data_IF_822412212406
#
_entry.id   IF_822412212406
#
_cell.length_a   1.000
_cell.length_b   1.000
_cell.length_c   1.000
_cell.angle_alpha   90.00
_cell.angle_beta   90.00
_cell.angle_gamma   90.00
#
_symmetry.space_group_name_H-M   'P 1'
#
loop_
_entity.id
_entity.type
_entity.pdbx_description
1 polymer ?
#
# COMPACT_ATOMS: atom_id res chain seq x y z
N UNK A 1 -11.78 -20.15 -14.01
CA UNK A 1 -11.87 -19.25 -15.00
C UNK A 1 -12.06 -17.74 -14.04
N UNK A 2 -11.66 -16.42 -14.87
CA UNK A 2 -11.71 -15.63 -13.78
C UNK A 2 -13.12 -15.05 -13.90
N UNK A 3 -14.05 -14.86 -12.90
CA UNK A 3 -15.15 -14.29 -12.85
C UNK A 3 -15.86 -13.16 -13.22
N UNK A 4 -14.79 -12.32 -13.15
CA UNK A 4 -14.74 -11.03 -13.30
C UNK A 4 -13.76 -10.16 -14.21
N UNK A 5 -14.00 -9.45 -15.06
CA UNK A 5 -13.20 -8.84 -16.09
C UNK A 5 -12.99 -7.37 -15.57
N UNK A 6 -12.46 -6.57 -15.82
CA UNK A 6 -11.75 -5.08 -15.91
C UNK A 6 -13.44 -4.20 -16.32
N UNK A 7 -13.78 -3.26 -15.69
CA UNK A 7 -15.25 -2.66 -16.12
C UNK A 7 -16.65 -3.00 -15.09
N UNK A 8 -16.28 -4.51 -14.58
CA UNK A 8 -17.54 -5.12 -14.09
C UNK A 8 -18.14 -4.57 -12.41
N UNK A 9 -18.83 -4.49 -12.07
CA UNK A 9 -19.77 -3.68 -11.38
C UNK A 9 -19.42 -4.87 -10.01
N UNK A 10 -18.80 -4.85 -8.93
CA UNK A 10 -18.99 -5.75 -7.85
C UNK A 10 -19.33 -5.10 -6.59
N UNK A 11 -19.86 -5.85 -5.71
CA UNK A 11 -20.01 -5.69 -4.36
C UNK A 11 -19.38 -6.61 -3.37
N UNK A 12 -18.81 -5.85 -2.68
CA UNK A 12 -17.61 -6.54 -1.14
C UNK A 12 -18.61 -7.10 -0.65
N UNK A 13 -18.70 -8.20 -0.04
CA UNK A 13 -19.13 -9.09 0.69
C UNK A 13 -18.43 -8.94 2.27
N UNK A 14 -19.48 -8.24 3.47
CA UNK A 14 -19.21 -8.65 4.55
C UNK A 14 -19.70 -10.16 4.98
N UNK A 15 -19.32 -10.96 5.06
CA UNK A 15 -19.18 -12.31 5.30
C UNK A 15 -19.51 -12.89 6.44
N UNK A 16 -19.23 -12.00 7.43
CA UNK A 16 -20.07 -12.21 8.88
C UNK A 16 -19.17 -13.23 9.57
N UNK A 17 -18.02 -13.61 9.21
CA UNK A 17 -17.21 -14.67 9.53
C UNK A 17 -16.44 -14.55 10.58
N UNK A 18 -16.16 -15.15 11.70
CA UNK A 18 -15.17 -15.22 12.28
C UNK A 18 -13.64 -15.42 11.97
N UNK A 19 -12.56 -15.51 12.31
CA UNK A 19 -11.28 -15.30 12.04
C UNK A 19 -10.56 -14.43 11.23
N UNK A 20 -9.88 -14.62 10.29
CA UNK A 20 -8.75 -13.95 9.79
C UNK A 20 -9.51 -13.05 8.86
N UNK A 21 -10.11 -12.19 8.33
CA UNK A 21 -10.52 -11.45 7.01
C UNK A 21 -9.70 -10.35 6.75
N UNK A 22 -9.15 -10.07 5.37
CA UNK A 22 -8.66 -9.42 5.13
C UNK A 22 -9.22 -7.88 4.30
N UNK A 23 -10.33 -8.20 4.41
CA UNK A 23 -11.25 -6.92 3.92
C UNK A 23 -11.37 -5.62 4.91
N UNK A 24 -10.93 -4.62 4.66
CA UNK A 24 -11.15 -3.48 5.40
C UNK A 24 -12.43 -2.97 6.07
N UNK A 25 -13.09 -2.96 7.12
CA UNK A 25 -14.33 -2.29 7.36
C UNK A 25 -15.01 -1.47 6.61
N UNK A 26 -14.18 -0.37 6.41
CA UNK A 26 -14.84 0.87 5.12
C UNK A 26 -15.12 0.40 3.77
N UNK A 27 -14.98 -0.91 3.38
CA UNK A 27 -15.59 -1.39 2.13
C UNK A 27 -16.09 -2.61 1.95
N UNK A 28 -17.08 -3.33 3.45
CA UNK A 28 -17.64 -3.91 3.44
C UNK A 28 -18.83 -3.45 3.25
N UNK A 29 -19.57 -4.53 2.42
CA UNK A 29 -20.55 -4.27 1.43
C UNK A 29 -20.95 -2.74 0.68
N UNK A 30 -19.88 -2.30 0.31
CA UNK A 30 -19.72 -0.92 -0.85
C UNK A 30 -19.41 -1.97 -1.98
N UNK A 31 -19.82 -1.23 -3.08
CA UNK A 31 -19.91 -1.31 -4.66
C UNK A 31 -18.83 -0.98 -5.28
N UNK A 32 -17.88 -1.38 -5.49
CA UNK A 32 -16.88 -1.12 -6.64
C UNK A 32 -16.61 -1.35 -7.86
N UNK A 33 -15.73 -0.96 -9.15
CA UNK A 33 -15.39 -1.32 -9.96
C UNK A 33 -13.90 -1.99 -10.74
N UNK A 34 -14.27 -3.04 -10.78
CA UNK A 34 -12.99 -4.18 -11.06
C UNK A 34 -11.63 -2.96 -12.20
N UNK A 35 -10.96 -3.11 -11.67
CA UNK A 35 -9.98 -2.12 -12.70
C UNK A 35 -9.27 -3.12 -13.20
N UNK A 36 -8.29 -4.10 -12.71
CA UNK A 36 -7.39 -5.08 -13.16
C UNK A 36 -7.41 -6.72 -12.58
N UNK A 37 -7.51 -7.80 -13.27
CA UNK A 37 -7.24 -8.89 -12.53
C UNK A 37 -5.61 -9.02 -12.35
N UNK A 38 -5.60 -9.25 -11.35
CA UNK A 38 -4.08 -9.35 -10.47
C UNK A 38 -3.22 -10.55 -10.29
N UNK A 39 -4.22 -11.83 -10.75
CA UNK A 39 -3.58 -13.45 -10.51
C UNK A 39 -4.31 -14.22 -9.73
N UNK A 40 -3.97 -15.34 -9.39
CA UNK A 40 -4.24 -16.17 -8.32
C UNK A 40 -3.17 -16.34 -7.43
N UNK A 41 -3.61 -16.30 -6.20
CA UNK A 41 -2.75 -16.31 -4.88
C UNK A 41 -3.38 -17.31 -4.43
N UNK A 42 -2.57 -18.04 -3.15
CA UNK A 42 -2.68 -18.90 -2.09
C UNK A 42 -3.97 -17.87 -0.83
N UNK A 43 -5.07 -18.69 -0.63
CA UNK A 43 -5.79 -17.93 0.25
C UNK A 43 -5.03 -17.45 1.35
N UNK A 44 -5.08 -15.64 1.71
CA UNK A 44 -4.87 -15.18 2.84
C UNK A 44 -5.36 -15.70 4.56
N UNK A 45 -6.88 -16.68 4.18
CA UNK A 45 -7.61 -16.91 5.64
C UNK A 45 -6.70 -18.28 5.39
N UNK A 46 -6.87 -19.41 4.99
CA UNK A 46 -5.85 -20.32 4.94
C UNK A 46 -4.47 -19.96 5.64
N UNK A 47 -3.55 -19.60 5.03
CA UNK A 47 -2.29 -18.93 5.43
C UNK A 47 -1.98 -18.35 6.59
N UNK A 48 -3.10 -17.80 6.80
CA UNK A 48 -3.00 -17.01 8.46
C UNK A 48 -2.94 -18.27 9.59
N UNK A 49 -3.38 -19.53 9.16
CA UNK A 49 -3.87 -20.25 10.54
C UNK A 49 -2.48 -21.69 9.81
N UNK A 50 -1.51 -21.20 9.05
CA UNK A 50 -0.52 -22.14 8.45
C UNK A 50 -0.86 -22.82 7.11
N UNK A 51 -2.13 -22.99 6.73
CA UNK A 51 -2.53 -24.11 5.59
C UNK A 51 -2.39 -23.55 4.38
N UNK A 52 -0.78 -23.99 4.13
CA UNK A 52 -0.31 -24.07 3.07
C UNK A 52 -0.78 -24.69 1.44
N UNK A 53 -1.64 -25.80 1.99
CA UNK A 53 -1.91 -26.32 0.94
C UNK A 53 -3.19 -26.33 0.33
N UNK A 54 -3.59 -24.90 0.92
CA UNK A 54 -5.02 -24.55 0.11
C UNK A 54 -5.38 -24.03 -0.83
N UNK A 55 -6.79 -23.89 -1.76
CA UNK A 55 -6.56 -23.82 -2.90
C UNK A 55 -6.20 -22.01 -3.46
N UNK A 56 -5.79 -21.67 -4.70
CA UNK A 56 -5.47 -20.05 -4.73
C UNK A 56 -6.97 -19.80 -5.55
N UNK A 57 -7.15 -18.93 -5.17
CA UNK A 57 -7.93 -17.46 -5.28
C UNK A 57 -7.41 -16.71 -6.19
N UNK A 58 -8.79 -16.48 -7.01
CA UNK A 58 -8.38 -15.10 -7.93
C UNK A 58 -8.18 -13.49 -7.22
N UNK A 59 -7.71 -12.61 -7.25
CA UNK A 59 -7.36 -11.54 -6.58
C UNK A 59 -7.67 -10.04 -8.34
N UNK A 60 -8.37 -9.14 -7.42
CA UNK A 60 -8.66 -8.26 -8.13
C UNK A 60 -8.33 -7.34 -7.98
N UNK A 61 -7.99 -5.70 -8.46
CA UNK A 61 -7.99 -4.55 -7.99
C UNK A 61 -9.73 -3.87 -8.61
N UNK A 62 -9.96 -2.83 -7.36
CA UNK A 62 -11.39 -3.07 -7.34
C UNK A 62 -11.51 -1.21 -6.45
N UNK A 63 -11.89 -0.32 -8.12
CA UNK A 63 -12.07 1.41 -7.74
C UNK A 63 -13.31 1.59 -6.93
N UNK A 64 -13.32 2.65 -5.78
CA UNK A 64 -14.25 3.12 -5.31
C UNK A 64 -14.21 4.31 -5.32
N UNK A 65 -15.30 4.88 -5.53
CA UNK A 65 -15.51 6.87 -5.42
C UNK A 65 -15.37 7.08 -3.98
N UNK A 66 -14.59 7.73 -3.70
CA UNK A 66 -14.40 8.26 -2.13
C UNK A 66 -15.76 8.95 -1.77
N UNK A 67 -16.74 9.20 -2.56
CA UNK A 67 -17.59 10.26 -2.50
C UNK A 67 -18.77 9.11 -2.18
N UNK A 68 -18.84 7.71 -2.63
CA UNK A 68 -19.45 6.99 -2.00
C UNK A 68 -18.87 5.93 -1.02
N UNK A 69 -17.57 6.27 -0.21
CA UNK A 69 -17.23 5.66 0.91
C UNK A 69 -17.49 6.08 1.66
N UNK A 70 -17.69 7.66 1.77
CA UNK A 70 -17.51 8.93 2.89
C UNK A 70 -18.66 9.92 2.35
N UNK A 71 -20.17 9.36 2.32
CA UNK A 71 -21.07 10.73 1.49
C UNK A 71 -20.90 11.71 2.51
N UNK A 72 -21.11 11.98 3.84
CA UNK A 72 -20.70 12.85 4.45
C UNK A 72 -19.63 14.16 4.42
N UNK A 73 -18.29 13.60 3.83
CA UNK A 73 -17.05 14.48 3.72
C UNK A 73 -17.20 15.18 2.23
N UNK A 74 -16.56 16.17 2.90
CA UNK A 74 -16.57 16.88 1.23
C UNK A 74 -15.76 16.70 0.63
N UNK A 75 -15.66 15.74 -0.90
CA UNK A 75 -14.32 15.21 -1.47
C UNK A 75 -15.02 15.46 -2.98
N UNK A 76 -13.59 15.92 -3.81
CA UNK A 76 -13.95 15.58 -5.22
C UNK A 76 -14.47 14.48 -5.65
N UNK A 77 -15.42 14.67 -6.48
CA UNK A 77 -16.16 13.28 -7.06
C UNK A 77 -15.46 12.58 -7.90
N UNK A 78 -14.09 12.95 -8.39
CA UNK A 78 -13.26 12.00 -9.01
C UNK A 78 -12.18 11.68 -7.97
N UNK A 79 -12.35 11.54 -6.75
CA UNK A 79 -11.20 11.16 -5.99
C UNK A 79 -11.52 9.67 -5.96
N UNK A 80 -10.55 8.57 -5.66
CA UNK A 80 -10.99 7.68 -5.73
C UNK A 80 -9.78 6.45 -4.80
N UNK A 81 -9.99 5.96 -4.30
CA UNK A 81 -9.65 4.28 -3.69
C UNK A 81 -9.58 3.13 -4.50
N UNK A 82 -8.69 2.66 -4.86
CA UNK A 82 -8.61 1.70 -5.43
C UNK A 82 -7.30 0.26 -4.52
N UNK A 83 -7.93 -1.17 -4.09
CA UNK A 83 -7.34 -2.15 -3.21
C UNK A 83 -7.60 -3.29 -3.92
N UNK A 84 -6.82 -4.31 -3.95
CA UNK A 84 -7.12 -5.89 -3.63
C UNK A 84 -7.44 -6.30 -2.94
N UNK A 85 -9.06 -7.40 -3.85
CA UNK A 85 -10.04 -7.88 -3.31
C UNK A 85 -10.07 -9.58 -3.74
N UNK A 86 -9.49 -10.60 -2.85
CA UNK A 86 -10.16 -11.48 -3.51
C UNK A 86 -11.10 -11.88 -3.88
N UNK A 87 -11.38 -12.90 -4.91
CA UNK A 87 -12.56 -13.59 -5.05
C UNK A 87 -13.74 -14.05 -4.95
N UNK A 88 -13.44 -14.80 -3.94
CA UNK A 88 -14.44 -15.30 -3.09
C UNK A 88 -14.69 -14.37 -1.94
N UNK A 89 -14.30 -12.87 -1.60
CA UNK A 89 -15.13 -12.18 -1.23
C UNK A 89 -15.78 -10.72 -2.10
N UNK A 90 -15.98 -11.36 -3.59
CA UNK A 90 -16.80 -10.46 -4.37
C UNK A 90 -18.13 -10.82 -4.77
N UNK A 91 -18.95 -10.32 -4.93
CA UNK A 91 -20.39 -10.62 -5.72
C UNK A 91 -20.58 -9.63 -6.83
N UNK A 92 -21.36 -10.40 -7.89
CA UNK A 92 -21.83 -9.62 -9.52
C UNK A 92 -22.79 -8.67 -8.39
N UNK A 93 -22.82 -7.55 -9.52
CA UNK A 93 -24.45 -6.46 -8.83
C UNK A 93 -24.87 -6.85 -10.25
N UNK A 94 -25.96 -7.41 -10.24
CA UNK A 94 -27.23 -7.31 -11.12
C UNK A 94 -27.92 -6.15 -10.99
N UNK A 95 -28.48 -5.88 -12.27
CA UNK A 95 -28.74 -3.62 -12.36
C UNK A 95 -29.71 -3.83 -11.62
N UNK A 96 -30.50 -4.47 -10.73
CA UNK A 96 -31.77 -3.98 -10.13
C UNK A 96 -31.58 -4.09 -8.60
N UNK A 97 -30.88 -3.47 -7.88
CA UNK A 97 -30.79 -3.51 -6.40
C UNK A 97 -29.85 -2.47 -5.67
N UNK A 98 -30.39 -1.15 -5.59
CA UNK A 98 -29.77 -0.13 -4.45
C UNK A 98 -30.69 -0.26 -3.41
N UNK A 99 -30.14 -0.91 -2.57
CA UNK A 99 -30.57 -0.47 -1.14
C UNK A 99 -29.58 1.02 -0.82
N UNK A 100 -30.53 1.94 -0.19
CA UNK A 100 -29.69 2.70 0.85
C UNK A 100 -30.50 2.18 2.46
N UNK A 101 -29.41 1.39 3.32
CA UNK A 101 -29.60 1.11 4.77
C UNK A 101 -28.23 1.23 5.24
N UNK A 102 -27.93 2.28 6.08
CA UNK A 102 -26.72 2.74 7.06
C UNK A 102 -26.99 2.21 8.42
N UNK A 103 -26.16 1.40 9.18
CA UNK A 103 -26.34 1.34 10.57
C UNK A 103 -25.01 1.72 10.97
N UNK A 104 -25.28 2.50 11.88
CA UNK A 104 -24.11 3.85 12.32
C UNK A 104 -23.82 2.63 13.65
N UNK A 105 -22.82 1.58 13.63
CA UNK A 105 -21.82 0.85 15.18
C UNK A 105 -21.57 2.08 15.37
N UNK A 106 -21.60 2.05 17.00
CA UNK A 106 -20.29 2.52 17.53
C UNK A 106 -18.89 2.44 17.57
N UNK A 107 -17.68 3.28 16.92
CA UNK A 107 -16.58 3.24 17.23
C UNK A 107 -15.79 3.54 18.41
N UNK A 108 -15.29 2.23 18.56
CA UNK A 108 -14.64 1.71 19.86
C UNK A 108 -13.21 2.86 19.56
N UNK A 109 -12.65 3.29 20.74
CA UNK A 109 -11.92 4.49 20.84
C UNK A 109 -10.16 4.41 20.35
N UNK A 110 -9.67 5.14 19.97
CA UNK A 110 -8.39 5.64 19.46
C UNK A 110 -7.67 5.08 20.54
N UNK A 111 -6.97 3.71 20.14
CA UNK A 111 -5.70 3.28 20.95
C UNK A 111 -5.02 4.02 20.98
N UNK A 112 -4.56 5.03 21.90
CA UNK A 112 -3.14 5.77 22.37
C UNK A 112 -1.80 5.39 21.77
N UNK A 113 -1.15 5.16 21.15
CA UNK A 113 0.02 4.76 20.52
C UNK A 113 0.96 5.53 21.61
N UNK A 114 1.21 4.68 22.76
CA UNK A 114 2.74 5.44 23.54
C UNK A 114 3.56 4.86 22.78
N UNK A 115 4.70 5.82 21.85
CA UNK A 115 5.95 5.94 22.08
C UNK A 115 6.72 6.41 22.72
N UNK A 116 7.45 5.85 23.74
CA UNK A 116 8.52 5.83 24.15
C UNK A 116 8.82 4.92 25.86
N UNK A 117 9.36 4.27 26.06
CA UNK A 117 9.39 3.93 27.75
C UNK A 117 8.77 2.54 27.90
N UNK A 118 8.35 1.82 26.96
CA UNK A 118 7.36 0.68 27.49
C UNK A 118 8.78 -0.52 28.02
N UNK A 119 8.93 0.03 28.99
CA UNK A 119 9.76 -0.97 29.84
C UNK A 119 9.29 -2.70 29.80
N UNK A 120 8.07 -3.03 29.98
CA UNK A 120 7.29 -4.27 30.01
C UNK A 120 7.37 -4.93 28.43
N UNK A 121 7.26 -4.36 27.29
CA UNK A 121 7.81 -4.77 25.99
C UNK A 121 9.16 -5.25 25.86
N UNK A 122 10.08 -4.48 26.59
CA UNK A 122 11.44 -4.78 26.83
C UNK A 122 11.95 -6.36 27.41
N UNK A 123 11.31 -6.48 28.70
CA UNK A 123 11.37 -7.34 29.81
C UNK A 123 10.73 -9.04 28.60
N UNK A 124 9.61 -8.67 27.80
CA UNK A 124 9.25 -9.72 27.59
C UNK A 124 10.35 -10.15 25.95
N UNK A 125 10.57 -8.93 25.37
CA UNK A 125 12.02 -9.38 23.88
C UNK A 125 12.63 -10.18 25.05
N UNK A 126 13.02 -9.38 25.81
CA UNK A 126 14.33 -10.46 26.32
C UNK A 126 14.56 -11.58 27.13
N UNK A 127 13.41 -11.40 27.76
CA UNK A 127 12.69 -12.75 28.02
C UNK A 127 12.15 -14.22 27.26
N UNK A 128 12.08 -13.93 26.09
CA UNK A 128 11.76 -14.22 25.00
C UNK A 128 12.80 -14.63 24.03
N UNK A 129 13.72 -13.74 24.04
CA UNK A 129 15.28 -14.45 23.53
C UNK A 129 15.89 -15.07 24.04
N UNK A 130 16.33 -15.25 25.73
CA UNK A 130 16.48 -16.42 26.36
C UNK A 130 16.06 -17.53 26.17
N UNK A 131 14.59 -17.65 26.14
CA UNK A 131 13.80 -19.01 25.96
C UNK A 131 14.57 -19.44 24.17
N UNK A 132 14.40 -18.42 23.25
CA UNK A 132 14.66 -19.52 22.17
C UNK A 132 16.04 -19.52 21.60
N UNK A 133 17.19 -18.85 22.29
CA UNK A 133 18.62 -18.81 22.72
C UNK A 133 18.57 -20.33 23.31
N UNK A 134 18.46 -20.77 24.37
CA UNK A 134 18.29 -21.59 25.47
C UNK A 134 17.71 -22.98 24.59
N UNK A 135 16.93 -22.96 23.75
CA UNK A 135 16.56 -23.67 22.49
C UNK A 135 17.16 -23.88 21.66
N UNK A 136 18.16 -23.58 21.31
CA UNK A 136 18.94 -23.23 19.94
C UNK A 136 18.35 -23.16 18.90
N UNK A 137 17.38 -22.19 19.20
CA UNK A 137 16.23 -22.21 17.71
C UNK A 137 17.25 -20.63 17.18
N UNK A 138 17.71 -20.05 17.88
CA UNK A 138 18.53 -18.75 17.21
C UNK A 138 19.79 -18.56 18.44
N UNK A 139 21.06 -17.85 17.62
CA UNK A 139 21.70 -17.36 18.70
C UNK A 139 21.84 -16.12 18.53
N UNK A 140 22.11 -15.19 19.48
CA UNK A 140 22.48 -13.88 19.63
C UNK A 140 22.90 -12.71 18.64
N UNK A 141 24.08 -13.77 17.83
CA UNK A 141 24.73 -12.98 17.00
C UNK A 141 23.73 -12.57 15.54
N UNK A 142 22.51 -14.14 15.71
CA UNK A 142 21.65 -13.91 14.69
C UNK A 142 20.83 -12.38 14.73
N UNK A 143 20.65 -12.36 16.14
CA UNK A 143 19.42 -11.38 16.44
C UNK A 143 20.22 -10.04 16.38
N UNK A 144 20.93 -9.93 16.33
CA UNK A 144 22.41 -8.71 16.23
C UNK A 144 22.38 -8.08 14.71
N UNK A 145 23.13 -9.56 14.52
CA UNK A 145 22.63 -9.29 12.84
C UNK A 145 21.56 -8.65 12.02
N UNK A 146 20.17 -9.31 12.59
CA UNK A 146 19.15 -8.60 12.16
C UNK A 146 18.84 -7.53 12.74
N UNK A 147 19.06 -6.80 13.78
CA UNK A 147 19.27 -5.46 14.17
C UNK A 147 20.03 -4.63 13.21
N UNK A 148 20.92 -4.59 13.60
CA UNK A 148 22.13 -4.28 12.99
C UNK A 148 21.76 -3.96 10.88
N UNK A 149 21.01 -4.92 10.72
CA UNK A 149 20.57 -5.09 8.92
C UNK A 149 19.46 -4.18 8.92
N UNK A 150 18.55 -4.09 9.68
CA UNK A 150 17.45 -3.22 10.10
C UNK A 150 17.86 -1.54 10.27
N UNK A 151 18.71 -1.17 10.84
CA UNK A 151 19.10 -0.04 11.19
C UNK A 151 19.80 0.01 10.45
N UNK A 152 20.69 -0.34 9.34
CA UNK A 152 21.52 0.00 8.54
C UNK A 152 21.01 1.29 7.62
N UNK A 153 21.36 2.10 7.65
CA UNK A 153 21.28 3.38 6.55
C UNK A 153 20.65 3.08 5.59
N UNK A 154 18.99 3.10 5.27
CA UNK A 154 18.41 2.33 4.46
C UNK A 154 18.63 3.07 2.81
N UNK A 155 18.92 1.55 2.20
CA UNK A 155 18.92 1.49 1.03
C UNK A 155 16.87 2.01 0.15
N UNK A 156 17.16 3.47 -0.27
CA UNK A 156 16.65 4.28 -1.26
C UNK A 156 17.48 4.16 -2.73
N UNK A 157 16.90 2.97 -3.11
CA UNK A 157 16.92 3.03 -4.68
C UNK A 157 16.01 3.16 -5.45
N UNK A 158 14.97 3.43 -4.57
CA UNK A 158 13.95 4.08 -5.41
C UNK A 158 14.07 5.14 -6.08
N UNK A 159 15.22 6.19 -5.98
CA UNK A 159 15.57 7.26 -6.43
C UNK A 159 16.50 6.57 -7.72
N UNK A 160 16.97 5.86 -7.85
CA UNK A 160 17.39 5.27 -9.06
C UNK A 160 16.72 5.00 -10.13
N UNK A 161 15.63 3.84 -9.71
CA UNK A 161 14.62 3.30 -10.55
C UNK A 161 13.54 4.46 -11.26
N UNK A 162 13.23 5.86 -10.31
CA UNK A 162 12.99 6.85 -10.77
C UNK A 162 13.40 7.66 -12.07
N UNK A 163 14.72 8.23 -11.47
CA UNK A 163 15.32 8.68 -12.88
C UNK A 163 16.01 7.72 -13.95
N UNK A 164 15.99 6.59 -14.09
CA UNK A 164 16.00 5.46 -15.16
C UNK A 164 14.72 5.93 -15.62
N UNK A 165 13.54 5.79 -15.39
CA UNK A 165 12.29 6.26 -15.89
C UNK A 165 11.76 7.29 -16.50
N UNK A 166 12.21 8.33 -15.33
CA UNK A 166 12.49 9.74 -16.05
C UNK A 166 13.26 9.99 -17.88
N UNK A 167 15.09 9.01 -17.95
CA UNK A 167 15.71 9.23 -18.83
C UNK A 167 15.42 8.57 -20.01
N UNK A 168 15.05 7.15 -19.85
CA UNK A 168 14.32 5.78 -20.80
C UNK A 168 13.32 5.73 -20.89
N UNK A 169 12.48 6.16 -21.73
CA UNK A 169 11.09 5.60 -22.15
C UNK A 169 10.64 4.13 -22.49
N UNK A 170 11.64 3.50 -22.82
CA UNK A 170 11.15 2.16 -22.65
C UNK A 170 10.96 1.62 -21.68
N UNK A 171 12.51 1.73 -20.96
CA UNK A 171 12.76 1.42 -19.05
C UNK A 171 10.84 1.49 -18.75
N UNK A 172 10.79 2.92 -18.90
CA UNK A 172 9.12 3.44 -17.55
C UNK A 172 8.71 2.46 -18.56
N UNK A 173 8.42 2.47 -19.63
CA UNK A 173 7.69 1.22 -20.34
C UNK A 173 6.94 -0.05 -19.39
N UNK A 174 8.54 -0.51 -19.28
CA UNK A 174 8.64 -1.82 -18.78
C UNK A 174 7.85 -1.62 -17.21
N UNK A 175 8.63 -1.18 -16.69
CA UNK A 175 9.01 -0.59 -15.38
C UNK A 175 6.73 -0.39 -14.46
N UNK A 176 6.20 -0.16 -15.69
CA UNK A 176 5.00 0.16 -15.47
C UNK A 176 4.23 -1.18 -15.69
N UNK A 177 4.77 -1.79 -16.64
CA UNK A 177 4.09 -3.23 -17.03
C UNK A 177 4.20 -4.06 -16.06
N UNK A 178 5.43 -4.06 -15.65
CA UNK A 178 6.03 -5.19 -14.59
C UNK A 178 7.06 -4.68 -14.11
N UNK A 179 6.94 -3.86 -12.82
CA UNK A 179 7.79 -3.25 -11.70
C UNK A 179 8.94 -4.15 -11.22
N UNK A 180 8.38 -5.17 -10.80
CA UNK A 180 9.86 -6.26 -10.35
C UNK A 180 10.57 -6.86 -11.42
N UNK A 181 10.18 -7.12 -12.44
CA UNK A 181 11.70 -7.27 -13.58
C UNK A 181 12.34 -6.28 -14.13
N UNK A 182 11.50 -4.80 -14.34
CA UNK A 182 11.82 -4.16 -14.69
C UNK A 182 13.11 -3.36 -13.81
N UNK A 183 12.91 -3.20 -12.14
CA UNK A 183 13.61 -3.00 -11.05
C UNK A 183 14.91 -3.55 -10.70
N UNK A 184 14.92 -4.99 -11.28
CA UNK A 184 15.76 -5.99 -11.36
C UNK A 184 16.78 -5.87 -12.63
N UNK A 185 16.47 -5.10 -13.51
CA UNK A 185 17.47 -4.35 -14.66
C UNK A 185 18.74 -3.85 -14.12
N UNK A 186 18.16 -2.70 -13.04
CA UNK A 186 19.22 -2.21 -12.44
C UNK A 186 20.09 -2.87 -11.27
N UNK A 187 20.30 -4.15 -11.27
CA UNK A 187 20.48 -4.73 -10.39
C UNK A 187 20.27 -4.90 -8.61
N UNK A 188 19.12 -4.04 -8.50
CA UNK A 188 18.34 -4.01 -7.37
C UNK A 188 17.56 -5.25 -7.03
N UNK A 189 17.90 -6.33 -5.80
CA UNK A 189 17.00 -7.34 -5.20
C UNK A 189 15.97 -6.98 -4.65
N UNK A 190 15.18 -7.34 -5.26
CA UNK A 190 13.77 -7.55 -5.03
C UNK A 190 13.26 -8.82 -4.85
N UNK A 191 12.92 -8.65 -2.85
CA UNK A 191 11.96 -9.69 -2.57
C UNK A 191 10.74 -9.73 -2.30
N UNK A 192 10.14 -8.53 -2.87
CA UNK A 192 8.40 -8.47 -3.33
C UNK A 192 8.04 -9.49 -4.13
N UNK A 193 7.18 -10.04 -3.71
CA UNK A 193 6.18 -10.95 -5.26
C UNK A 193 5.84 -10.01 -6.11
N UNK A 194 5.52 -8.83 -6.09
CA UNK A 194 4.78 -8.14 -7.18
C UNK A 194 5.54 -6.46 -6.27
N UNK A 195 6.20 -5.53 -7.36
CA UNK A 195 6.00 -4.63 -7.52
C UNK A 195 5.20 -3.55 -8.54
N UNK A 196 4.50 -3.10 -7.90
CA UNK A 196 3.52 -2.01 -8.58
C UNK A 196 3.44 -0.58 -8.57
N UNK A 197 3.36 -0.21 -10.05
CA UNK A 197 4.49 1.43 -10.16
C UNK A 197 3.15 2.15 -10.59
N UNK A 198 3.00 3.14 -9.77
CA UNK A 198 1.36 4.15 -10.05
C UNK A 198 1.95 5.26 -10.16
N UNK A 199 2.04 5.98 -11.82
CA UNK A 199 2.45 7.44 -12.19
C UNK A 199 1.33 8.47 -12.01
N UNK A 200 2.18 9.59 -11.64
CA UNK A 200 1.79 10.87 -11.66
C UNK A 200 1.68 11.41 -12.54
N UNK A 201 0.54 12.28 -12.61
CA UNK A 201 0.73 13.37 -13.86
C UNK A 201 -0.04 14.45 -13.82
N UNK A 202 0.27 15.39 -14.62
CA UNK A 202 -0.15 16.55 -14.20
C UNK A 202 -2.02 16.80 -13.46
N UNK A 203 -2.40 15.92 -14.16
CA UNK A 203 -3.80 15.65 -13.54
C UNK A 203 -3.84 14.55 -12.45
N UNK A 204 -3.39 13.77 -12.35
CA UNK A 204 -3.02 12.29 -11.30
C UNK A 204 -2.13 12.46 -10.45
N UNK A 205 -2.52 12.41 -9.11
CA UNK A 205 -2.20 12.21 -7.79
C UNK A 205 -1.93 10.64 -6.95
N UNK A 206 -0.91 9.78 -7.42
CA UNK A 206 -1.19 8.69 -6.34
C UNK A 206 -0.80 9.07 -5.03
N UNK A 207 -1.25 7.99 -3.56
CA UNK A 207 -1.04 7.89 -2.62
C UNK A 207 -1.10 6.51 -2.53
N UNK A 208 0.21 5.93 -1.10
CA UNK A 208 0.29 4.14 -0.94
C UNK A 208 -0.04 4.43 0.58
N UNK A 209 -0.99 3.54 1.21
CA UNK A 209 -1.21 3.13 1.94
C UNK A 209 -1.32 2.04 2.55
N UNK A 210 -1.67 0.85 3.95
CA UNK A 210 -1.65 0.26 3.96
C UNK A 210 -2.92 0.06 5.18
N UNK A 211 -4.29 -0.02 5.16
CA UNK A 211 -5.01 0.45 6.11
C UNK A 211 -4.95 -0.82 7.19
N UNK A 212 -4.54 -2.33 6.85
CA UNK A 212 -4.76 -3.28 7.52
C UNK A 212 -3.01 -3.91 8.73
N UNK A 213 -2.08 -3.48 8.00
CA UNK A 213 -0.93 -3.27 8.94
C UNK A 213 0.47 -2.42 8.15
N UNK A 214 1.12 -2.58 7.55
CA UNK A 214 2.17 -1.74 7.17
C UNK A 214 3.17 -2.84 6.10
N UNK A 215 2.68 -2.76 4.77
CA UNK A 215 2.85 -3.43 3.63
C UNK A 215 3.50 -2.19 3.17
N UNK A 216 5.17 -2.31 2.44
CA UNK A 216 6.08 -1.33 2.33
C UNK A 216 6.82 -2.36 1.15
N UNK A 217 7.68 -1.76 0.28
CA UNK A 217 8.85 -2.08 -0.98
C UNK A 217 10.20 -1.87 0.12
N UNK A 218 9.95 -2.86 1.13
CA UNK A 218 11.08 -2.93 2.23
C UNK A 218 12.40 -3.14 0.94
N UNK A 219 12.80 -3.82 -0.04
CA UNK A 219 13.84 -3.93 -0.70
C UNK A 219 14.26 -2.90 -1.34
N UNK A 220 13.29 -2.30 -1.65
CA UNK A 220 13.67 -0.92 -2.49
C UNK A 220 13.76 0.49 -1.53
N UNK A 221 13.04 0.87 -0.91
CA UNK A 221 13.03 2.12 0.31
C UNK A 221 13.42 1.74 1.52
N UNK A 222 13.70 0.84 2.23
CA UNK A 222 14.09 0.47 3.62
C UNK A 222 12.99 0.17 4.29
N UNK A 223 13.04 0.48 5.12
CA UNK A 223 12.15 0.43 6.90
C UNK A 223 10.94 1.35 6.21
N UNK A 224 9.70 1.27 6.52
CA UNK A 224 9.35 1.93 6.59
C UNK A 224 8.95 3.17 7.51
N UNK A 225 8.70 4.80 7.38
CA UNK A 225 9.17 5.00 8.44
C UNK A 225 7.82 5.11 9.66
N UNK A 226 8.23 5.53 10.84
CA UNK A 226 6.67 5.59 11.98
C UNK A 226 5.32 6.03 11.91
N UNK A 227 5.35 6.85 11.08
CA UNK A 227 4.56 7.48 10.46
C UNK A 227 3.73 6.90 10.00
N UNK A 228 3.88 6.20 8.89
CA UNK A 228 3.46 5.44 7.63
C UNK A 228 3.13 3.98 8.47
N UNK A 229 3.74 3.71 9.48
CA UNK A 229 2.98 2.58 10.29
C UNK A 229 1.74 2.85 11.33
N UNK A 230 1.56 4.31 11.57
CA UNK A 230 0.73 4.77 12.69
C UNK A 230 -0.64 4.45 12.22
N UNK A 231 -1.47 4.65 13.27
CA UNK A 231 -2.82 4.19 13.41
C UNK A 231 -3.42 5.73 12.54
N UNK A 232 -2.85 6.76 12.95
CA UNK A 232 -3.15 8.34 12.14
C UNK A 232 -3.15 8.28 10.66
N UNK A 233 -2.18 7.94 10.56
CA UNK A 233 -1.70 7.85 9.02
C UNK A 233 -2.68 6.79 8.20
N UNK A 234 -2.34 5.93 8.60
CA UNK A 234 -3.33 4.57 8.09
C UNK A 234 -5.07 4.16 7.93
N UNK A 235 -5.53 4.95 8.88
CA UNK A 235 -6.82 5.55 9.15
C UNK A 235 -7.33 6.61 8.01
N UNK A 236 -6.75 7.52 8.63
CA UNK A 236 -7.07 8.81 7.59
C UNK A 236 -6.75 9.01 5.94
N UNK A 237 -5.90 8.24 5.50
CA UNK A 237 -5.62 8.09 4.47
C UNK A 237 -6.25 7.90 3.72
N UNK A 238 -7.42 7.33 4.06
CA UNK A 238 -8.50 6.42 3.02
C UNK A 238 -9.64 7.02 3.52
N UNK A 239 -9.89 8.29 4.02
CA UNK A 239 -11.09 9.09 4.56
C UNK A 239 -11.15 10.17 3.89
N UNK A 240 -9.79 11.05 4.48
CA UNK A 240 -9.73 12.03 4.48
C UNK A 240 -8.24 12.58 4.02
N UNK A 241 -7.83 11.95 2.32
CA UNK A 241 -6.15 12.15 2.05
C UNK A 241 -6.02 13.12 2.01
N UNK A 242 -6.62 14.02 1.11
CA UNK A 242 -5.98 15.52 0.62
C UNK A 242 -5.75 15.92 2.44
N UNK A 243 -6.29 15.89 3.45
CA UNK A 243 -6.01 16.64 4.14
C UNK A 243 -5.38 16.27 5.00
N UNK A 244 -4.54 15.07 5.00
CA UNK A 244 -3.36 14.26 5.20
C UNK A 244 -2.57 14.70 4.65
N UNK A 245 -2.63 14.91 3.22
CA UNK A 245 -1.09 15.76 2.31
C UNK A 245 -0.85 16.96 2.62
N UNK A 246 -2.11 18.09 3.22
CA UNK A 246 -1.93 18.96 3.41
C UNK A 246 -0.88 18.93 4.97
N UNK A 247 -1.05 17.87 5.83
CA UNK A 247 -0.34 18.17 6.91
C UNK A 247 1.68 17.65 6.85
N UNK A 248 1.95 17.11 5.18
CA UNK A 248 2.88 17.02 5.00
C UNK A 248 3.26 18.36 4.07
N UNK A 249 2.77 19.24 4.41
CA UNK A 249 2.75 19.91 3.42
C UNK A 249 2.13 20.20 1.69
N UNK A 250 1.97 19.48 1.26
CA UNK A 250 1.32 19.48 0.20
C UNK A 250 -0.58 19.48 0.20
N UNK A 251 -0.75 21.05 -0.71
CA UNK A 251 -2.11 21.15 -0.69
C UNK A 251 -2.30 21.00 -2.00
N UNK A 252 -2.74 19.88 -2.65
CA UNK A 252 -3.33 19.52 -3.95
C UNK A 252 -4.62 19.89 -4.03
N UNK A 253 -4.25 20.40 -5.44
CA UNK A 253 -5.20 21.46 -6.01
C UNK A 253 -6.94 20.19 -6.16
N UNK A 254 -7.89 20.34 -6.28
CA UNK A 254 -9.32 19.82 -6.23
C UNK A 254 -8.73 19.79 -7.91
N UNK A 255 -8.49 20.29 -8.80
CA UNK A 255 -8.77 19.65 -10.40
C UNK A 255 -7.50 18.30 -10.90
N UNK A 256 -6.49 18.17 -9.96
CA UNK A 256 -6.01 17.08 -9.74
C UNK A 256 -7.02 15.51 -9.35
N UNK A 257 -7.04 14.95 -10.01
CA UNK A 257 -7.23 13.38 -9.36
C UNK A 257 -6.18 12.81 -8.65
N UNK A 258 -6.74 12.52 -7.18
CA UNK A 258 -5.88 11.91 -6.06
C UNK A 258 -6.64 10.28 -6.13
N UNK A 259 -5.81 9.25 -6.47
CA UNK A 259 -6.09 7.63 -6.43
C UNK A 259 -5.31 7.60 -5.01
N UNK A 260 -6.00 6.89 -3.82
CA UNK A 260 -5.25 6.14 -2.76
C UNK A 260 -4.78 4.72 -3.39
N UNK A 261 -4.34 4.09 -3.35
CA UNK A 261 -3.85 2.64 -3.04
C UNK A 261 -3.27 1.88 -1.90
N UNK A 262 -4.52 1.33 -1.73
CA UNK A 262 -4.28 0.40 -0.06
C UNK A 262 -4.13 -0.93 -0.16
N UNK A 263 -2.87 -1.21 -0.11
CA UNK A 263 -1.77 -2.44 -0.46
C UNK A 263 -2.07 -3.64 0.76
N UNK A 264 -3.67 -4.09 0.40
CA UNK A 264 -3.78 -5.17 1.17
C UNK A 264 -3.70 -6.27 0.66
N UNK A 265 -3.02 -6.66 -0.15
CA UNK A 265 -2.27 -8.14 -1.23
C UNK A 265 -0.85 -7.89 -0.92
N UNK A 266 -0.35 -9.22 -1.40
CA UNK A 266 1.21 -9.20 -1.53
C UNK A 266 1.87 -8.53 -2.98
N UNK A 267 0.74 -7.35 -3.02
CA UNK A 267 1.49 -6.26 -3.99
C UNK A 267 2.15 -5.07 -2.97
N UNK A 268 3.12 -4.44 -3.63
CA UNK A 268 3.55 -3.24 -3.05
C UNK A 268 3.61 -2.46 -4.24
N UNK A 269 3.26 -1.25 -3.30
CA UNK A 269 3.47 0.04 -4.25
C UNK A 269 4.59 0.73 -4.60
N UNK A 270 5.09 1.39 -5.56
CA UNK A 270 6.01 2.45 -5.64
C UNK A 270 5.45 4.13 -6.40
N UNK A 271 5.52 4.87 -6.10
CA UNK A 271 4.47 6.63 -6.72
C UNK A 271 5.95 6.43 -7.90
N UNK A 272 5.99 6.81 -8.91
CA UNK A 272 6.52 7.06 -10.24
C UNK A 272 6.06 8.80 -10.19
N UNK A 273 7.06 9.63 -9.46
CA UNK A 273 6.75 11.06 -9.67
C UNK A 273 6.93 11.81 -10.82
N UNK A 274 5.80 12.94 -11.31
CA UNK A 274 6.16 13.18 -12.48
C UNK A 274 8.33 14.01 -12.40
N UNK A 275 8.69 14.09 -13.63
CA UNK A 275 9.87 14.75 -13.83
C UNK A 275 10.01 16.46 -13.56
N UNK A 276 11.28 17.21 -13.09
CA UNK A 276 10.98 18.34 -12.64
C UNK A 276 10.94 18.68 -14.28
N UNK A 277 10.46 19.96 -14.27
CA UNK A 277 10.76 21.45 -15.99
C UNK A 277 11.96 21.01 -16.09
N UNK A 278 12.83 21.32 -15.54
CA UNK A 278 14.32 20.98 -15.78
C UNK A 278 15.40 20.05 -15.53
N UNK A 279 14.56 18.95 -16.14
CA UNK A 279 15.13 17.91 -15.60
C UNK A 279 16.54 17.43 -16.77
N UNK A 280 16.94 17.77 -17.70
CA UNK A 280 18.20 18.42 -18.68
C UNK A 280 19.14 18.98 -18.05
N UNK A 281 18.86 19.69 -16.75
CA UNK A 281 19.58 20.72 -16.46
C UNK A 281 21.17 19.86 -15.49
N UNK A 282 20.12 18.75 -14.70
CA UNK A 282 20.95 17.70 -13.29
C UNK A 282 21.82 16.60 -14.11
N UNK A 283 22.65 16.48 -13.63
CA UNK A 283 23.21 14.81 -13.79
C UNK A 283 22.08 14.13 -12.72
N UNK A 284 22.47 12.77 -13.15
CA UNK A 284 21.48 11.53 -12.84
C UNK A 284 22.07 11.52 -11.25
N UNK A 285 22.99 11.85 -10.39
CA UNK A 285 23.43 11.67 -9.20
C UNK A 285 22.60 12.77 -8.50
N UNK A 286 22.51 13.91 -9.14
CA UNK A 286 21.99 15.22 -8.42
C UNK A 286 20.19 15.45 -8.63
N UNK A 287 19.83 14.31 -9.59
CA UNK A 287 18.47 13.65 -9.60
C UNK A 287 18.23 13.04 -8.95
N UNK A 288 18.41 12.09 -8.97
CA UNK A 288 18.69 11.16 -7.39
C UNK A 288 18.78 11.11 -5.78
N UNK A 289 19.73 12.53 -5.28
CA UNK A 289 19.24 13.24 -4.37
C UNK A 289 18.21 14.24 -3.83
N UNK A 290 17.32 14.95 -5.65
CA UNK A 290 15.82 15.22 -5.20
C UNK A 290 14.95 14.46 -4.89
N UNK A 291 14.68 13.01 -4.66
CA UNK A 291 13.93 11.91 -5.11
C UNK A 291 13.75 11.38 -3.56
N UNK A 292 13.03 12.49 -2.52
CA UNK A 292 12.75 11.66 -1.68
C UNK A 292 11.89 10.27 -1.17
N UNK A 293 12.32 9.72 -0.06
CA UNK A 293 10.90 8.31 0.18
C UNK A 293 9.82 8.90 0.17
N UNK A 294 9.18 10.50 0.55
CA UNK A 294 7.92 11.16 0.36
C UNK A 294 7.41 10.90 -0.96
N UNK A 295 8.21 11.18 -1.76
CA UNK A 295 7.78 10.96 -3.65
C UNK A 295 7.25 9.65 -3.47
N UNK A 296 8.32 8.50 -3.24
CA UNK A 296 7.79 6.90 -3.74
C UNK A 296 6.44 6.56 -2.78
N UNK A 297 6.03 7.36 -2.11
CA UNK A 297 4.75 7.19 -1.27
C UNK A 297 3.39 7.74 -1.07
N UNK A 298 3.94 9.18 -2.19
CA UNK A 298 2.87 10.09 -2.47
C UNK A 298 2.57 11.17 -1.79
N UNK A 299 3.47 11.20 -0.40
CA UNK A 299 3.01 12.22 0.28
C UNK A 299 3.45 14.00 -0.01
N UNK A 300 4.80 13.11 -0.76
CA UNK A 300 5.18 14.88 -1.73
C UNK A 300 4.98 14.51 -3.21
N UNK A 301 5.09 15.90 -3.75
CA UNK A 301 4.20 15.80 -5.32
C UNK A 301 5.81 16.68 -5.99
N UNK A 302 6.09 17.36 -5.92
CA UNK A 302 6.95 18.28 -7.05
C UNK A 302 8.49 17.92 -6.36
N UNK A 303 9.48 17.39 -7.54
CA UNK A 303 10.76 17.47 -7.11
C UNK A 303 11.22 18.24 -7.32
N UNK A 304 12.34 19.10 -6.42
CA UNK A 304 12.67 20.64 -6.75
C UNK A 304 14.16 20.64 -6.37
#
# INVERSE_FOLDING_TARGET
>A
MKRFAAGDIVRVLALGKTGHVRIPHYIRNQIGRVTEYCGTYLNPEDLAVGNTSGRAVDLYRVAFAQTQLWPNDVIPHHDTLIIEIYDHWLAPVKETQMPHDHDHGEHEALVIEDEAGNIEAQIIVDALQEVLIGKGLLTALEVTGAIAKLESPGIHLGAQVVVKAWTDPDYRARLLSDGRAAVQELNIPVTEARIIVVENTPQLHNLITCTLCSCYPRSILGQPPSWYISKAYRARSVREPRRVLAEFGLDLSEDIQLVVHDSNADMRYLVLPEPPEDLDRFSLNELEARISRDHLIGVAREVV
#
